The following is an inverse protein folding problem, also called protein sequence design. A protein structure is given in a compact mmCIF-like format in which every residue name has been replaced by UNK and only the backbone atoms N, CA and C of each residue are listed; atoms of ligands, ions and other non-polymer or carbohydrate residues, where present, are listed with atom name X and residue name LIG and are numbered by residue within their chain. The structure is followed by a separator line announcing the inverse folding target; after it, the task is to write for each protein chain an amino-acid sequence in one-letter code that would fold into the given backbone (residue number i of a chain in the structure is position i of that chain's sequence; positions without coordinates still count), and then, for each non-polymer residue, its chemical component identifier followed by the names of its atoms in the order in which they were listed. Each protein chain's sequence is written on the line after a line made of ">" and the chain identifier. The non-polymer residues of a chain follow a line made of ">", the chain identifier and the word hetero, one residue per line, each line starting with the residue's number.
data_IF_190963566565
#
_entry.id   IF_190963566565
#
_cell.length_a   1.000
_cell.length_b   1.000
_cell.length_c   1.000
_cell.angle_alpha   90.00
_cell.angle_beta   90.00
_cell.angle_gamma   90.00
#
_symmetry.space_group_name_H-M   'P 1'
#
loop_
_entity.id
_entity.type
_entity.pdbx_description
1 polymer ?
#
# COMPACT_ATOMS: atom_id res chain seq x y z
N UNK A 1 -5.30 -7.00 24.13
CA UNK A 1 -4.43 -7.38 25.47
C UNK A 1 -4.45 -6.24 26.07
N UNK A 2 -4.63 -6.08 27.35
CA UNK A 2 -4.60 -4.68 27.97
C UNK A 2 -3.53 -3.63 27.80
N UNK A 3 -3.57 -2.32 27.95
CA UNK A 3 -2.36 -1.78 28.27
C UNK A 3 -1.89 -2.13 29.12
N UNK A 4 -0.38 -2.27 29.15
CA UNK A 4 0.64 -2.55 30.23
C UNK A 4 1.93 -1.44 30.71
N UNK A 5 1.42 -0.42 29.41
CA UNK A 5 3.22 0.65 30.06
C UNK A 5 2.12 2.10 30.54
N UNK A 6 3.34 2.86 30.54
CA UNK A 6 2.85 3.88 30.99
C UNK A 6 3.73 5.27 30.24
N UNK A 7 5.04 4.73 29.99
CA UNK A 7 5.22 6.02 29.13
C UNK A 7 6.20 4.81 27.76
N UNK A 8 6.30 5.80 26.66
CA UNK A 8 6.62 5.74 25.77
C UNK A 8 7.48 6.16 24.67
N UNK A 9 8.53 5.78 24.67
CA UNK A 9 9.94 6.72 23.69
C UNK A 9 10.79 6.23 22.84
N UNK A 10 11.54 6.75 21.69
CA UNK A 10 12.07 6.10 20.61
C UNK A 10 13.51 6.23 21.32
N UNK A 11 14.10 5.01 21.57
CA UNK A 11 15.67 5.12 21.82
C UNK A 11 16.64 5.34 20.72
N UNK A 12 17.80 4.58 21.81
CA UNK A 12 19.35 4.63 20.40
C UNK A 12 18.39 3.60 19.27
N UNK A 13 19.33 4.23 17.98
CA UNK A 13 18.63 2.60 16.92
C UNK A 13 17.39 2.65 16.28
N UNK A 14 16.21 4.04 17.42
CA UNK A 14 15.16 4.24 16.71
C UNK A 14 14.57 3.02 17.41
N UNK A 15 14.80 2.65 18.22
CA UNK A 15 14.08 1.33 19.03
C UNK A 15 13.14 2.08 19.50
N UNK A 16 11.25 1.74 20.02
CA UNK A 16 10.79 1.66 20.51
C UNK A 16 10.41 1.34 21.87
N UNK A 17 10.43 2.02 22.54
CA UNK A 17 10.35 1.50 24.13
C UNK A 17 9.09 2.04 24.95
N UNK A 18 8.86 0.68 26.06
CA UNK A 18 7.60 0.67 26.57
C UNK A 18 8.17 0.84 27.74
N UNK A 19 7.72 1.82 28.86
CA UNK A 19 8.40 2.28 29.88
C UNK A 19 10.04 1.56 30.23
N UNK A 20 10.64 1.72 29.26
CA UNK A 20 12.16 2.13 29.27
C UNK A 20 12.72 0.47 28.21
N UNK A 21 11.32 -0.51 27.94
CA UNK A 21 11.75 -1.87 27.40
C UNK A 21 11.66 -1.95 26.01
N UNK A 22 12.06 -2.09 24.63
CA UNK A 22 12.08 -2.40 23.89
C UNK A 22 10.32 -3.45 23.45
N UNK A 23 9.77 -2.85 22.62
CA UNK A 23 8.96 -3.67 21.80
C UNK A 23 9.88 -4.45 20.60
N UNK A 24 8.56 -6.12 21.01
CA UNK A 24 9.10 -6.81 20.46
C UNK A 24 7.91 -7.32 19.61
N UNK A 25 8.59 -7.79 18.02
CA UNK A 25 7.70 -8.47 17.22
C UNK A 25 6.31 -9.69 17.73
N UNK A 26 6.21 -10.16 17.06
CA UNK A 26 5.44 -11.73 17.50
C UNK A 26 6.31 -13.22 17.06
N UNK A 27 7.36 -12.64 16.27
CA UNK A 27 8.59 -13.53 15.76
C UNK A 27 9.57 -13.48 17.13
N UNK A 28 9.19 -12.73 18.51
CA UNK A 28 10.22 -12.17 19.43
C UNK A 28 11.28 -11.38 18.96
N UNK A 29 11.79 -10.97 17.61
CA UNK A 29 12.68 -9.97 17.11
C UNK A 29 12.52 -8.92 17.72
N UNK A 30 13.38 -7.82 17.69
CA UNK A 30 13.14 -6.23 18.32
C UNK A 30 12.77 -5.63 17.13
N UNK A 31 11.37 -5.09 17.26
CA UNK A 31 11.14 -3.79 16.62
C UNK A 31 11.87 -2.82 16.05
N UNK A 32 13.22 -2.97 15.18
CA UNK A 32 13.80 -1.63 14.93
C UNK A 32 13.65 -1.09 13.44
N UNK A 33 13.44 -0.04 13.93
CA UNK A 33 13.04 1.08 12.53
C UNK A 33 13.94 1.70 11.98
N UNK A 34 14.46 1.91 10.41
CA UNK A 34 15.41 2.25 9.94
C UNK A 34 15.49 4.05 9.86
N UNK A 35 14.05 4.16 10.11
CA UNK A 35 14.23 5.74 9.70
C UNK A 35 13.29 6.48 10.68
N UNK A 36 13.88 7.25 10.93
CA UNK A 36 13.98 8.09 12.64
C UNK A 36 11.96 8.64 12.76
N UNK A 37 11.55 9.55 11.49
CA UNK A 37 10.37 9.60 11.48
C UNK A 37 9.39 8.82 11.65
N UNK A 38 9.23 7.40 11.00
CA UNK A 38 8.77 6.53 10.88
C UNK A 38 8.44 5.54 12.64
N UNK A 39 10.22 5.35 12.80
CA UNK A 39 9.81 5.35 14.75
C UNK A 39 9.17 6.13 15.43
N UNK A 40 9.06 8.03 15.15
CA UNK A 40 8.23 8.58 16.07
C UNK A 40 6.79 8.50 15.79
N UNK A 41 6.75 8.05 14.68
CA UNK A 41 5.10 7.88 14.07
C UNK A 41 4.83 6.78 14.96
N UNK A 42 5.44 5.49 14.58
CA UNK A 42 4.84 4.22 15.47
C UNK A 42 4.92 4.71 17.10
N UNK A 43 6.04 5.28 17.77
CA UNK A 43 5.72 5.63 19.14
C UNK A 43 4.49 6.20 19.38
N UNK A 44 4.38 7.03 18.48
CA UNK A 44 2.78 7.62 18.67
C UNK A 44 1.68 6.94 18.57
N UNK A 45 1.66 6.06 17.64
CA UNK A 45 0.46 4.96 17.84
C UNK A 45 0.15 3.91 19.22
N UNK A 46 1.44 3.79 19.69
CA UNK A 46 1.34 3.07 20.92
C UNK A 46 1.25 4.07 22.34
N UNK A 47 1.45 5.54 22.35
CA UNK A 47 1.42 6.43 23.09
C UNK A 47 -0.74 6.34 23.19
N UNK A 48 -0.68 6.66 22.26
CA UNK A 48 -1.82 6.69 21.88
C UNK A 48 -3.07 5.36 22.16
N UNK A 49 -2.39 4.48 22.18
CA UNK A 49 -3.27 3.46 22.49
C UNK A 49 -3.95 3.45 24.19
N UNK A 50 -5.75 3.25 23.63
CA UNK A 50 -6.38 3.26 24.98
C UNK A 50 -6.03 2.11 26.24
N UNK A 51 -7.42 1.61 26.62
CA UNK A 51 -7.28 0.84 27.59
C UNK A 51 -6.80 -0.79 27.00
N UNK A 52 -7.18 -1.25 25.62
CA UNK A 52 -7.04 -2.26 24.89
C UNK A 52 -5.69 -2.06 24.01
N UNK A 53 -4.60 -2.86 23.40
CA UNK A 53 -3.67 -2.67 22.26
C UNK A 53 -4.79 -4.09 20.94
N UNK A 54 -4.85 -3.16 20.57
CA UNK A 54 -5.65 -3.57 19.41
C UNK A 54 -4.70 -3.53 18.10
N UNK A 55 -4.46 -4.24 17.30
CA UNK A 55 -3.67 -4.11 16.19
C UNK A 55 -3.97 -3.44 14.59
N UNK A 56 -5.51 -3.49 14.94
CA UNK A 56 -6.42 -2.96 13.80
C UNK A 56 -6.71 -1.29 14.22
N UNK A 57 -5.92 -0.85 15.38
CA UNK A 57 -5.98 0.37 15.15
C UNK A 57 -4.22 0.72 15.32
N UNK A 58 -3.58 0.15 15.18
CA UNK A 58 -2.08 0.60 14.97
C UNK A 58 -1.29 0.24 13.54
N UNK A 59 -1.48 0.63 12.34
CA UNK A 59 -1.19 0.12 11.14
C UNK A 59 0.13 0.66 10.69
N UNK A 60 0.88 1.26 11.39
CA UNK A 60 2.41 1.50 10.91
C UNK A 60 3.08 0.16 11.92
N UNK A 61 2.36 0.13 13.06
CA UNK A 61 3.54 -0.89 13.94
C UNK A 61 2.94 -2.22 13.25
N UNK A 62 1.95 -2.20 12.70
CA UNK A 62 1.96 -3.51 12.02
C UNK A 62 2.42 -3.90 10.39
N UNK A 63 2.55 -2.80 10.17
CA UNK A 63 3.51 -2.48 8.66
C UNK A 63 4.91 -3.18 8.81
N UNK A 64 5.77 -2.51 9.81
CA UNK A 64 6.88 -2.43 10.59
C UNK A 64 7.04 -4.06 11.10
N UNK A 65 6.68 -4.27 11.94
CA UNK A 65 6.42 -5.55 12.37
C UNK A 65 6.70 -6.49 11.18
N UNK A 66 6.04 -6.26 10.05
CA UNK A 66 5.78 -7.21 8.84
C UNK A 66 7.32 -7.41 8.08
N UNK A 67 7.64 -5.77 8.19
CA UNK A 67 9.13 -5.92 7.45
C UNK A 67 9.98 -6.43 8.43
N UNK A 68 9.89 -6.45 9.97
CA UNK A 68 10.63 -7.24 10.53
C UNK A 68 10.64 -8.89 10.49
N UNK A 69 9.46 -9.65 10.40
CA UNK A 69 9.43 -10.74 10.92
C UNK A 69 9.38 -11.57 9.63
N UNK A 70 8.77 -11.15 8.38
CA UNK A 70 8.16 -11.50 7.49
C UNK A 70 9.45 -11.20 6.19
N UNK A 71 9.64 -10.05 5.45
CA UNK A 71 10.90 -9.52 4.82
C UNK A 71 11.83 -10.57 4.87
N UNK A 72 12.87 -10.70 5.50
CA UNK A 72 14.01 -11.31 5.67
C UNK A 72 13.62 -12.85 4.57
N UNK A 73 12.58 -13.33 4.71
CA UNK A 73 12.24 -14.38 3.95
C UNK A 73 10.92 -14.71 2.92
N UNK A 74 10.52 -13.45 2.95
CA UNK A 74 9.57 -13.52 2.18
C UNK A 74 9.94 -12.22 0.54
N UNK A 75 10.94 -12.12 0.78
CA UNK A 75 11.18 -10.50 0.03
C UNK A 75 10.79 -11.32 -1.46
N UNK A 76 11.17 -12.36 -1.69
CA UNK A 76 10.82 -13.38 -3.46
C UNK A 76 9.22 -13.40 -3.68
N UNK A 77 8.52 -13.77 -2.24
CA UNK A 77 7.46 -14.10 -2.75
C UNK A 77 7.04 -12.60 -2.97
N UNK A 78 6.94 -11.42 -2.22
CA UNK A 78 6.22 -10.34 -2.09
C UNK A 78 6.71 -9.58 -3.56
N UNK A 79 7.53 -9.99 -4.39
CA UNK A 79 8.44 -9.34 -5.72
C UNK A 79 7.52 -10.39 -6.90
N UNK A 80 7.05 -11.61 -6.50
CA UNK A 80 6.48 -12.43 -7.10
C UNK A 80 4.80 -11.87 -7.57
N UNK A 81 4.28 -12.06 -6.03
CA UNK A 81 2.68 -11.64 -5.51
C UNK A 81 2.76 -10.07 -6.60
N UNK A 82 3.50 -9.20 -6.55
CA UNK A 82 3.67 -7.60 -7.10
C UNK A 82 3.58 -7.80 -8.27
N UNK A 83 4.32 -8.87 -9.12
CA UNK A 83 4.45 -9.15 -10.56
C UNK A 83 3.43 -9.68 -10.81
N UNK A 84 2.64 -10.87 -10.03
CA UNK A 84 1.82 -11.20 -10.89
C UNK A 84 0.37 -10.28 -11.23
N UNK A 85 0.27 -9.18 -10.09
CA UNK A 85 -0.30 -8.24 -9.97
C UNK A 85 -0.41 -7.56 -11.31
N UNK A 86 0.91 -7.25 -11.95
CA UNK A 86 1.17 -6.42 -12.61
C UNK A 86 0.71 -6.89 -14.42
N UNK A 87 1.31 -8.16 -14.32
CA UNK A 87 0.10 -9.03 -15.14
C UNK A 87 -1.39 -9.47 -15.73
N UNK A 88 -1.78 -9.22 -14.18
CA UNK A 88 -3.31 -8.44 -14.45
C UNK A 88 -3.92 -7.53 -13.69
N UNK A 89 -3.52 -6.30 -14.16
CA UNK A 89 -3.14 -5.16 -13.52
C UNK A 89 -4.97 -3.81 -13.73
N UNK A 90 -5.28 -3.74 -12.22
CA UNK A 90 -6.73 -3.52 -12.23
C UNK A 90 -6.68 -2.47 -13.64
N UNK A 91 -5.92 -1.41 -13.75
CA UNK A 91 -5.82 -0.49 -14.65
C UNK A 91 -5.76 -1.05 -16.45
N UNK A 92 -5.53 -1.96 -16.14
CA UNK A 92 -5.63 -2.65 -17.57
C UNK A 92 -7.17 -3.29 -18.37
N UNK A 93 -8.13 -3.55 -17.51
CA UNK A 93 -9.21 -3.97 -18.02
C UNK A 93 -10.17 -3.22 -17.90
N UNK A 94 -11.30 -3.21 -18.84
CA UNK A 94 -12.19 -2.14 -18.86
C UNK A 94 -13.44 -2.45 -19.25
N UNK A 95 -14.56 -2.43 -18.76
CA UNK A 95 -15.80 -2.12 -19.06
C UNK A 95 -15.98 -1.99 -20.29
N UNK A 96 -17.34 -2.40 -20.74
CA UNK A 96 -17.26 -2.85 -22.22
C UNK A 96 -17.96 -1.17 -23.02
N UNK A 97 -17.44 -1.03 -24.36
CA UNK A 97 -17.35 0.30 -24.95
C UNK A 97 -18.85 0.69 -25.03
N UNK A 98 -18.58 2.26 -24.77
CA UNK A 98 -19.80 3.13 -25.20
C UNK A 98 -20.83 2.78 -23.58
N UNK A 99 -20.25 2.48 -23.12
CA UNK A 99 -20.61 2.56 -21.10
C UNK A 99 -20.13 3.48 -20.48
N UNK A 100 -20.78 4.17 -19.50
CA UNK A 100 -20.49 6.11 -18.75
C UNK A 100 -19.37 4.82 -17.85
N UNK A 101 -19.16 3.67 -17.63
CA UNK A 101 -18.21 3.18 -16.84
C UNK A 101 -17.02 3.10 -17.74
N UNK A 102 -16.66 2.96 -18.78
CA UNK A 102 -15.93 2.78 -19.58
C UNK A 102 -15.29 4.42 -19.82
N UNK A 103 -16.02 5.51 -20.03
CA UNK A 103 -15.83 7.13 -20.08
C UNK A 103 -15.31 7.52 -18.99
N UNK A 104 -15.34 6.98 -17.78
CA UNK A 104 -14.69 7.00 -16.40
C UNK A 104 -13.71 6.63 -16.43
N UNK A 105 -13.61 5.13 -16.36
CA UNK A 105 -12.29 4.22 -16.44
C UNK A 105 -11.20 5.08 -17.49
N UNK A 106 -11.25 5.52 -18.59
CA UNK A 106 -10.47 6.10 -19.72
C UNK A 106 -10.31 7.62 -18.76
N UNK A 107 -10.58 8.04 -18.50
CA UNK A 107 -10.13 9.29 -18.03
C UNK A 107 -9.49 9.60 -16.71
N UNK A 108 -9.99 8.07 -15.94
CA UNK A 108 -9.16 8.06 -14.52
C UNK A 108 -7.83 7.02 -14.34
N UNK A 109 -8.15 6.30 -15.56
CA UNK A 109 -7.32 4.80 -15.18
C UNK A 109 -6.44 5.04 -16.70
N UNK A 110 -6.53 5.58 -17.58
CA UNK A 110 -5.36 5.65 -18.78
C UNK A 110 -4.60 7.09 -18.06
N UNK A 111 -4.77 7.66 -17.69
CA UNK A 111 -3.05 8.47 -16.80
C UNK A 111 -2.38 7.49 -16.32
N UNK A 112 -2.69 6.46 -15.71
CA UNK A 112 -1.59 5.78 -14.80
C UNK A 112 -1.10 4.95 -16.15
N UNK A 113 -1.60 4.50 -17.01
CA UNK A 113 -0.89 3.53 -17.93
C UNK A 113 0.28 4.26 -18.59
N UNK A 114 -0.14 5.41 -18.85
CA UNK A 114 0.59 6.58 -19.69
C UNK A 114 1.63 6.50 -18.62
N UNK A 115 1.57 6.62 -17.40
CA UNK A 115 2.58 7.23 -16.26
C UNK A 115 3.65 6.08 -16.33
N UNK A 116 3.29 4.77 -15.76
CA UNK A 116 3.76 3.70 -15.62
C UNK A 116 4.97 3.42 -17.53
N UNK A 117 4.11 3.81 -18.33
CA UNK A 117 5.21 4.02 -19.65
C UNK A 117 6.07 4.65 -19.61
N UNK A 118 5.98 6.19 -19.26
CA UNK A 118 6.76 7.15 -19.07
C UNK A 118 8.11 7.05 -18.31
N UNK A 119 7.01 6.40 -16.92
CA UNK A 119 7.96 6.66 -15.68
C UNK A 119 9.19 5.42 -15.52
N UNK A 120 8.89 4.17 -16.04
CA UNK A 120 9.30 2.73 -16.23
C UNK A 120 9.96 2.63 -17.82
N UNK A 121 8.88 2.60 -18.59
CA UNK A 121 8.78 2.19 -20.03
C UNK A 121 8.22 1.18 -20.40
N UNK A 122 7.22 1.09 -18.63
CA UNK A 122 6.43 -0.11 -18.96
C UNK A 122 5.01 0.12 -19.67
N UNK A 123 4.62 -0.17 -20.94
CA UNK A 123 3.56 -0.11 -21.61
C UNK A 123 2.72 -1.37 -21.57
N UNK A 124 1.52 -0.90 -20.67
CA UNK A 124 0.95 -1.92 -20.51
C UNK A 124 -0.26 -2.27 -21.76
N UNK A 125 -0.92 -3.47 -22.00
CA UNK A 125 -1.83 -3.49 -22.79
C UNK A 125 -3.15 -3.54 -21.82
N UNK A 126 -3.81 -2.13 -22.87
CA UNK A 126 -5.88 -2.25 -22.10
C UNK A 126 -6.19 -3.33 -23.40
N UNK A 127 -7.16 -4.15 -22.27
CA UNK A 127 -8.47 -5.04 -22.46
C UNK A 127 -9.77 -4.89 -22.10
N UNK A 128 -10.76 -4.86 -22.99
CA UNK A 128 -11.67 -5.21 -23.04
C UNK A 128 -12.99 -6.34 -22.12
N UNK A 129 -13.64 -5.86 -21.04
CA UNK A 129 -14.71 -7.37 -20.52
C UNK A 129 -13.50 -8.44 -19.92
N UNK A 130 -14.01 -9.33 -19.63
CA UNK A 130 -13.12 -10.20 -18.82
C UNK A 130 -12.04 -11.14 -19.24
N UNK A 131 -11.98 -11.10 -20.79
CA UNK A 131 -10.59 -11.78 -21.35
C UNK A 131 -9.78 -11.33 -20.94
N UNK A 132 -8.96 -11.95 -20.32
CA UNK A 132 -7.16 -11.79 -19.79
C UNK A 132 -6.44 -11.67 -21.63
N UNK A 133 -5.58 -10.49 -21.04
CA UNK A 133 -4.32 -10.40 -21.86
C UNK A 133 -3.08 -10.28 -21.76
N UNK A 134 -2.04 -11.25 -22.06
CA UNK A 134 -1.19 -11.11 -22.15
C UNK A 134 -0.26 -9.94 -22.20
N UNK A 135 0.46 -9.65 -21.07
CA UNK A 135 1.08 -8.05 -20.85
C UNK A 135 2.56 -8.48 -21.70
N UNK A 136 3.04 -7.47 -22.23
CA UNK A 136 4.42 -7.25 -22.96
C UNK A 136 5.11 -8.02 -21.55
N UNK A 137 6.21 -9.60 -22.24
CA UNK A 137 7.23 -9.66 -21.18
C UNK A 137 8.24 -8.12 -20.78
N UNK A 138 9.16 -7.69 -21.80
CA UNK A 138 9.72 -6.28 -21.73
C UNK A 138 9.05 -5.13 -20.77
N UNK A 139 7.24 -5.08 -20.76
CA UNK A 139 6.39 -4.18 -19.97
C UNK A 139 6.99 -4.45 -18.59
N UNK A 140 6.71 -6.10 -18.30
CA UNK A 140 6.62 -6.65 -16.87
C UNK A 140 7.90 -6.52 -16.35
N UNK A 141 9.14 -7.19 -16.96
CA UNK A 141 10.24 -7.29 -16.46
C UNK A 141 11.09 -5.76 -15.88
N UNK A 142 10.20 -4.66 -16.58
CA UNK A 142 10.64 -3.11 -16.47
C UNK A 142 10.08 -2.87 -14.84
N UNK A 143 8.85 -3.72 -14.73
CA UNK A 143 8.32 -2.76 -13.11
C UNK A 143 8.51 -4.18 -12.38
N UNK A 144 9.24 -4.93 -12.66
CA UNK A 144 9.93 -6.37 -11.56
C UNK A 144 11.84 -5.23 -11.49
N UNK A 145 12.08 -5.08 -12.48
CA UNK A 145 13.29 -4.29 -12.12
C UNK A 145 13.37 -3.06 -11.28
N UNK A 146 12.07 -2.08 -11.47
CA UNK A 146 11.78 -1.33 -10.62
C UNK A 146 11.48 -1.37 -9.41
N UNK A 147 10.50 -2.66 -8.86
CA UNK A 147 10.40 -3.46 -7.31
C UNK A 147 11.70 -4.12 -6.73
N UNK A 148 12.31 -4.29 -7.69
CA UNK A 148 13.77 -5.13 -7.75
C UNK A 148 14.77 -3.83 -6.89
N UNK A 149 14.63 -2.79 -7.10
CA UNK A 149 15.47 -1.23 -6.40
C UNK A 149 15.00 -1.13 -5.02
N UNK A 150 13.50 -1.86 -4.69
CA UNK A 150 13.05 -1.23 -3.19
C UNK A 150 13.72 -1.59 -2.15
N UNK A 151 14.12 -0.87 -0.94
CA UNK A 151 14.49 -2.03 0.14
C UNK A 151 13.41 -2.27 0.75
N UNK A 152 13.65 -3.31 2.23
CA UNK A 152 12.64 -3.97 2.31
C UNK A 152 11.27 -3.41 3.19
N UNK A 153 11.44 -2.13 3.37
CA UNK A 153 10.72 -1.26 3.93
C UNK A 153 9.67 -0.72 2.76
N UNK A 154 10.34 0.44 1.79
CA UNK A 154 9.49 0.41 0.56
C UNK A 154 8.93 -0.86 0.01
N UNK A 155 9.38 -1.84 -0.47
CA UNK A 155 8.81 -2.82 -0.55
C UNK A 155 7.31 -3.78 0.44
N UNK A 156 7.43 -3.22 1.33
CA UNK A 156 6.44 -3.66 2.43
C UNK A 156 5.51 -2.92 1.49
N UNK A 157 5.29 -1.05 2.19
CA UNK A 157 4.27 -0.42 1.42
C UNK A 157 3.72 -0.93 -0.18
N UNK A 158 4.58 -1.15 -1.30
CA UNK A 158 4.06 -1.37 -2.42
C UNK A 158 3.44 -2.70 -2.26
N UNK A 159 3.96 -3.86 -1.54
CA UNK A 159 3.23 -4.89 -1.30
C UNK A 159 1.70 -4.71 -0.93
N UNK A 160 1.83 -4.01 0.42
CA UNK A 160 0.83 -3.58 0.50
C UNK A 160 -0.55 -2.65 0.00
N UNK A 161 0.14 -1.75 -0.63
CA UNK A 161 -0.62 -0.81 -1.82
C UNK A 161 -1.36 -1.68 -2.93
N UNK A 162 -0.36 -2.59 -3.25
CA UNK A 162 -0.82 -3.61 -4.53
C UNK A 162 -2.07 -4.13 -4.12
N UNK A 163 -2.00 -5.16 -2.99
CA UNK A 163 -2.99 -5.80 -2.37
C UNK A 163 -4.19 -4.92 -1.93
N UNK A 164 -4.25 -3.79 -1.72
CA UNK A 164 -5.53 -3.07 -1.25
C UNK A 164 -5.83 -2.70 -2.73
N UNK A 165 -5.36 -2.26 -3.48
CA UNK A 165 -5.83 -1.40 -4.83
C UNK A 165 -6.28 -2.21 -5.83
N UNK A 166 -5.63 -3.87 -5.98
CA UNK A 166 -5.58 -4.30 -7.08
C UNK A 166 -4.30 -4.32 -8.11
N UNK A 167 -3.73 -3.29 -7.86
CA UNK A 167 -2.97 -2.71 -9.59
C UNK A 167 -1.13 -2.44 -8.70
N UNK A 168 -0.66 -3.18 -9.57
CA UNK A 168 0.82 -2.62 -9.26
C UNK A 168 1.05 -1.14 -9.66
N UNK A 169 0.50 -0.93 -10.88
CA UNK A 169 0.69 0.75 -11.43
C UNK A 169 0.30 1.99 -10.32
N UNK A 170 -0.71 1.66 -9.71
CA UNK A 170 -1.42 2.24 -8.84
C UNK A 170 -0.79 2.80 -7.45
N UNK A 171 -0.07 1.07 -7.01
CA UNK A 171 0.97 0.84 -5.79
C UNK A 171 2.32 1.42 -5.83
N UNK A 172 3.13 1.27 -7.09
CA UNK A 172 3.95 2.26 -7.46
C UNK A 172 3.66 3.61 -7.19
N UNK A 173 2.46 4.26 -7.65
CA UNK A 173 2.23 5.58 -7.79
C UNK A 173 2.26 6.40 -6.79
N UNK A 174 1.68 5.29 -5.74
CA UNK A 174 1.72 5.64 -4.30
C UNK A 174 2.58 5.86 -3.50
N UNK A 175 3.30 4.58 -3.76
CA UNK A 175 4.72 4.73 -3.21
C UNK A 175 5.94 5.32 -3.60
N UNK A 176 5.51 5.56 -4.76
CA UNK A 176 6.45 6.94 -5.71
C UNK A 176 5.78 8.19 -4.76
N UNK A 177 4.61 8.77 -4.51
CA UNK A 177 4.52 9.77 -4.44
C UNK A 177 4.06 10.68 -5.27
N UNK A 178 3.47 9.92 -6.33
CA UNK A 178 2.96 10.52 -7.40
C UNK A 178 1.51 10.75 -7.28
N UNK A 179 0.97 9.65 -6.69
CA UNK A 179 -0.64 9.42 -6.43
C UNK A 179 -0.81 9.38 -4.64
N UNK A 180 -2.12 10.37 -4.60
CA UNK A 180 -1.83 10.54 -3.18
C UNK A 180 -3.12 9.41 -2.61
N UNK A 181 -3.22 8.97 -1.29
CA UNK A 181 -4.04 7.92 -0.77
C UNK A 181 -5.45 7.78 -1.24
N UNK A 182 -6.17 9.37 -1.27
CA UNK A 182 -7.61 9.34 -1.87
C UNK A 182 -7.53 9.37 -2.86
N UNK A 183 -7.12 9.91 -4.03
CA UNK A 183 -7.20 9.29 -5.29
C UNK A 183 -6.46 7.85 -5.49
N UNK A 184 -5.68 7.18 -5.06
CA UNK A 184 -5.47 5.80 -4.86
C UNK A 184 -6.79 5.08 -4.34
N UNK A 185 -7.62 5.43 -3.69
CA UNK A 185 -8.80 4.79 -3.47
C UNK A 185 -9.95 4.78 -4.23
N UNK A 186 -9.65 6.21 -4.86
CA UNK A 186 -11.09 6.05 -5.81
C UNK A 186 -10.49 5.86 -7.58
N UNK A 187 -9.42 5.48 -7.09
CA UNK A 187 -8.96 4.76 -8.20
C UNK A 187 -9.16 3.52 -8.60
N UNK A 188 -8.91 2.71 -7.61
CA UNK A 188 -9.13 1.48 -7.02
C UNK A 188 -10.48 0.97 -7.24
N UNK A 189 -11.34 1.40 -6.49
CA UNK A 189 -12.71 1.26 -6.14
C UNK A 189 -13.58 2.07 -7.48
N UNK A 190 -13.62 2.73 -8.49
CA UNK A 190 -13.77 3.47 -9.24
C UNK A 190 -15.24 3.00 -10.27
N UNK A 191 -15.41 1.56 -9.85
CA UNK A 191 -16.59 0.81 -10.55
C UNK A 191 -17.64 0.71 -9.43
N UNK A 192 -17.29 0.32 -8.53
CA UNK A 192 -17.93 0.24 -7.20
C UNK A 192 -18.66 1.95 -6.76
N UNK A 193 -17.98 3.06 -6.43
CA UNK A 193 -17.88 4.18 -6.63
C UNK A 193 -19.21 4.75 -7.36
N UNK A 194 -19.00 4.29 -8.72
CA UNK A 194 -20.22 4.98 -9.94
C UNK A 194 -21.14 3.57 -9.41
N UNK A 195 -21.42 2.78 -9.15
CA UNK A 195 -22.68 1.71 -8.34
C UNK A 195 -23.06 2.34 -7.38
N UNK A 196 -22.27 2.99 -6.67
CA UNK A 196 -22.77 3.87 -5.22
C UNK A 196 -23.51 5.03 -5.64
N UNK A 197 -23.11 5.87 -6.77
CA UNK A 197 -23.88 6.81 -7.63
C UNK A 197 -25.38 6.92 -8.36
N UNK A 198 -25.14 5.76 -8.37
CA UNK A 198 -26.58 5.49 -8.92
C UNK A 198 -27.39 4.81 -8.44
N UNK A 199 -27.33 3.42 -7.40
CA UNK A 199 -27.97 3.03 -6.71
C UNK A 199 -28.15 3.28 -5.28
N UNK A 200 -27.11 4.00 -4.58
CA UNK A 200 -26.85 4.09 -2.88
C UNK A 200 -26.69 3.69 -2.85
N UNK A 201 -25.81 3.97 -1.33
CA UNK A 201 -24.34 3.41 -0.37
C UNK A 201 -25.23 2.29 0.38
N UNK A 202 -24.72 1.27 0.12
CA UNK A 202 -25.19 0.58 1.26
C UNK A 202 -23.81 0.08 2.81
N UNK A 203 -24.65 -0.11 3.76
CA UNK A 203 -23.96 -0.03 4.91
C UNK A 203 -22.59 -0.86 5.33
N UNK A 204 -22.82 -2.04 4.63
CA UNK A 204 -21.35 -3.29 4.74
C UNK A 204 -20.94 -2.83 3.42
N UNK A 205 -20.69 -2.51 2.52
CA UNK A 205 -20.02 -1.75 1.38
C UNK A 205 -19.55 -0.03 2.25
N UNK A 206 -19.85 0.68 2.84
CA UNK A 206 -19.89 1.85 3.69
C UNK A 206 -18.75 1.44 4.33
N UNK A 207 -18.77 0.23 5.64
CA UNK A 207 -17.80 0.23 5.70
C UNK A 207 -16.22 -0.26 5.67
N UNK A 208 -16.74 -1.55 4.47
CA UNK A 208 -15.07 -1.91 3.49
C UNK A 208 -14.60 -0.78 3.26
N UNK A 209 -15.00 0.21 2.53
CA UNK A 209 -14.90 1.44 1.87
C UNK A 209 -14.29 2.54 3.12
N UNK A 210 -14.41 2.26 3.68
CA UNK A 210 -13.68 3.55 5.29
C UNK A 210 -12.55 2.60 5.67
N UNK A 211 -12.76 1.18 5.93
CA UNK A 211 -11.59 0.84 6.57
C UNK A 211 -10.25 0.77 5.21
N UNK A 212 -11.00 0.43 3.93
CA UNK A 212 -9.91 0.77 3.10
C UNK A 212 -9.19 2.22 2.93
N UNK A 213 -9.75 2.94 3.00
CA UNK A 213 -9.46 4.61 2.81
C UNK A 213 -8.21 4.63 4.11
N UNK A 214 -9.23 4.05 5.45
CA UNK A 214 -7.89 4.33 6.46
C UNK A 214 -6.23 3.20 6.13
N UNK A 215 -6.66 2.13 5.55
CA UNK A 215 -5.73 1.16 5.41
C UNK A 215 -4.47 1.69 3.66
N UNK A 216 -5.40 2.01 2.98
CA UNK A 216 -3.93 2.65 1.74
C UNK A 216 -3.67 4.34 2.10
N UNK A 217 -4.25 5.08 3.39
CA UNK A 217 -4.14 6.02 4.06
C UNK A 217 -2.64 5.98 4.88
N UNK A 218 -2.65 4.23 5.84
CA UNK A 218 -1.73 4.22 6.34
C UNK A 218 -0.54 3.90 5.73
N UNK A 219 -0.63 3.12 4.40
CA UNK A 219 0.25 2.62 3.49
C UNK A 219 1.20 3.72 3.01
N UNK A 220 0.39 4.64 2.51
CA UNK A 220 0.75 6.24 2.10
C UNK A 220 2.00 6.56 3.42
N UNK A 221 1.17 7.18 4.04
CA UNK A 221 1.55 7.52 5.28
C UNK A 221 3.37 6.53 5.84
N UNK A 222 3.01 5.53 5.84
CA UNK A 222 4.12 4.73 5.97
C UNK A 222 5.24 4.79 4.86
N UNK A 223 5.24 5.00 3.65
CA UNK A 223 5.73 5.43 2.75
C UNK A 223 6.74 6.46 3.11
N UNK A 224 5.77 7.37 2.93
CA UNK A 224 6.54 9.28 2.96
C UNK A 224 7.33 9.37 4.57
N UNK A 225 6.73 8.67 5.45
CA UNK A 225 7.93 8.37 6.93
C UNK A 225 8.99 8.07 6.44
N UNK A 226 9.51 7.18 5.45
CA UNK A 226 11.03 6.50 5.07
C UNK A 226 11.92 7.71 3.80
N UNK A 227 10.94 8.80 3.57
CA UNK A 227 12.04 9.53 3.12
C UNK A 227 12.44 10.48 4.00
N UNK A 228 13.60 10.74 4.10
CA UNK A 228 14.28 11.18 5.09
C UNK A 228 14.27 12.81 4.42
N UNK A 229 14.27 14.08 5.04
CA UNK A 229 14.60 15.16 4.99
C UNK A 229 15.94 15.01 5.02
N UNK A 230 16.65 14.93 4.20
CA UNK A 230 18.30 15.71 3.96
C UNK A 230 18.40 17.10 4.40
N UNK A 231 18.54 17.09 5.61
CA UNK A 231 18.58 18.70 5.88
C UNK A 231 19.50 19.65 4.84
#
# INVERSE_FOLDING_TARGET
>A
MKRFYREVSVGDGYRILLDGRPVKTPKKAELLITARRLADAVASEWDACGEEIRPADMPLTRLATSVVDLFPERIGDARSEIAAYAGHDLVCYRAEPASELRARQEREWHPWCDWAERRFGARLRVTEGIIPVAQDRDALDRLATRTGELDPWRLMGLHAAVKLTGSAVLGLALVEGELEHGRAFEASMLDELLEIERWGREEEQAKRHDALRVEIAAVDRFCRLLDDVSD
#
